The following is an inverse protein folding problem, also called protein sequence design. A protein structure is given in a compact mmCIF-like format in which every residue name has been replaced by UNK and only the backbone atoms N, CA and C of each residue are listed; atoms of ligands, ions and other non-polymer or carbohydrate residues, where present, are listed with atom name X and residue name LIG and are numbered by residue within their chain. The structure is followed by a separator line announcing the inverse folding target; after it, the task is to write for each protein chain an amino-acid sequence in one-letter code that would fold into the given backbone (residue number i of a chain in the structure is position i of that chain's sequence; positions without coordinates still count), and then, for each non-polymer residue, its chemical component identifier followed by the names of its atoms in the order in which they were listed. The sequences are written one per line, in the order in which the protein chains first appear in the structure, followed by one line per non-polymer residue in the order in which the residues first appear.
data_IF_793520156307
#
_entry.id   IF_793520156307
#
_cell.length_a   1.000
_cell.length_b   1.000
_cell.length_c   1.000
_cell.angle_alpha   90.00
_cell.angle_beta   90.00
_cell.angle_gamma   90.00
#
_symmetry.space_group_name_H-M   'P 1'
#
loop_
_entity.id
_entity.type
_entity.pdbx_description
1 polymer ?
#
# COMPACT_ATOMS: atom_id res chain seq x y z
N UNK A 1 3.41 -10.46 5.36
CA UNK A 1 4.18 -9.85 3.81
C UNK A 1 5.04 -8.69 4.22
N UNK A 2 6.14 -9.34 3.56
CA UNK A 2 6.98 -8.14 3.43
C UNK A 2 7.00 -7.00 1.89
N UNK A 3 6.67 -6.15 2.01
CA UNK A 3 6.59 -5.42 0.94
C UNK A 3 7.79 -4.71 0.64
N UNK A 4 7.72 -4.97 -0.77
CA UNK A 4 9.06 -4.72 -1.41
C UNK A 4 9.71 -3.32 -1.58
N UNK A 5 8.83 -3.08 -1.92
CA UNK A 5 8.90 -1.25 -2.96
C UNK A 5 7.91 -0.31 -2.47
N UNK A 6 6.51 -0.53 -1.89
CA UNK A 6 6.10 0.08 -0.69
C UNK A 6 6.68 -0.25 1.02
N UNK A 7 5.60 0.85 1.69
CA UNK A 7 5.83 0.93 3.01
C UNK A 7 4.55 0.78 3.35
N UNK A 8 4.41 -0.16 4.40
CA UNK A 8 2.32 0.09 4.92
C UNK A 8 2.63 -0.23 6.43
N UNK A 9 2.06 0.37 6.96
CA UNK A 9 1.37 1.28 8.26
C UNK A 9 -0.13 0.17 8.86
N UNK A 10 -0.45 -0.09 9.48
CA UNK A 10 -1.56 -0.28 9.56
C UNK A 10 -1.70 0.95 10.61
N UNK A 11 -3.18 1.42 10.60
CA UNK A 11 -3.59 2.03 11.40
C UNK A 11 -4.54 1.84 12.55
N UNK A 12 -5.08 1.13 12.23
CA UNK A 12 -6.33 0.51 13.70
C UNK A 12 -6.14 -1.15 13.46
N UNK A 13 -6.46 -1.82 14.53
CA UNK A 13 -6.99 -3.10 14.53
C UNK A 13 -7.82 -3.78 13.04
N UNK A 14 -8.58 -3.39 12.86
CA UNK A 14 -10.11 -3.63 12.18
C UNK A 14 -9.44 -3.18 11.10
N UNK A 15 -9.42 -2.00 10.48
CA UNK A 15 -9.22 -1.62 8.73
C UNK A 15 -7.96 -0.67 8.94
N UNK A 16 -7.97 -0.18 7.71
CA UNK A 16 -6.95 1.20 7.37
C UNK A 16 -5.57 1.15 7.23
N UNK A 17 -4.97 1.29 6.30
CA UNK A 17 -3.26 1.50 6.52
C UNK A 17 -3.04 2.50 5.72
N UNK A 18 -1.63 3.23 6.02
CA UNK A 18 -0.74 4.64 5.42
C UNK A 18 0.37 3.50 4.59
N UNK A 19 0.06 3.96 2.92
CA UNK A 19 1.04 3.47 2.27
C UNK A 19 2.31 4.96 2.01
N UNK A 20 3.35 4.48 2.15
CA UNK A 20 4.63 5.77 1.88
C UNK A 20 5.63 5.17 0.93
N UNK A 21 6.70 5.44 0.36
CA UNK A 21 7.58 5.32 -0.49
C UNK A 21 7.18 4.87 -1.52
N UNK A 22 5.88 5.68 -1.97
CA UNK A 22 5.24 5.46 -3.69
C UNK A 22 5.10 7.09 -4.22
N UNK A 23 5.40 7.11 -5.30
CA UNK A 23 5.53 8.76 -6.51
C UNK A 23 4.37 7.82 -7.38
N UNK A 24 2.97 8.77 -6.57
CA UNK A 24 1.82 8.68 -7.62
C UNK A 24 2.03 9.46 -8.42
N UNK A 25 2.42 10.82 -8.75
CA UNK A 25 2.86 11.35 -9.93
C UNK A 25 3.56 11.05 -11.22
N UNK A 26 4.03 9.63 -10.93
CA UNK A 26 4.66 8.75 -12.81
C UNK A 26 3.99 7.40 -12.58
N UNK A 27 3.74 6.88 -13.66
CA UNK A 27 4.13 5.47 -13.63
C UNK A 27 3.99 4.67 -12.47
N UNK A 28 3.72 3.50 -12.09
CA UNK A 28 3.43 2.79 -10.81
C UNK A 28 4.22 1.47 -11.68
N UNK A 29 5.57 0.92 -11.44
CA UNK A 29 6.04 -0.18 -11.51
C UNK A 29 4.54 -1.34 -11.04
N UNK A 30 4.90 -2.79 -12.35
CA UNK A 30 4.14 -3.64 -11.93
C UNK A 30 3.97 -3.73 -10.47
N UNK A 31 4.93 -3.92 -9.99
CA UNK A 31 5.24 -4.22 -8.65
C UNK A 31 4.56 -3.63 -7.47
N UNK A 32 4.89 -2.44 -7.75
CA UNK A 32 4.02 -1.68 -6.60
C UNK A 32 2.77 -1.64 -6.87
N UNK A 33 1.91 -1.56 -8.08
CA UNK A 33 0.72 -1.77 -8.33
C UNK A 33 0.13 -3.05 -7.73
N UNK A 34 1.18 -4.44 -7.22
CA UNK A 34 0.44 -5.56 -6.99
C UNK A 34 0.72 -5.15 -5.45
N UNK A 35 1.48 -4.74 -4.95
CA UNK A 35 1.84 -4.76 -3.53
C UNK A 35 0.70 -3.54 -3.16
N UNK A 36 0.06 -2.36 -3.66
CA UNK A 36 -1.09 -1.68 -3.54
C UNK A 36 -1.97 -2.71 -3.71
N UNK A 37 -2.26 -3.23 -4.98
CA UNK A 37 -3.69 -4.11 -4.93
C UNK A 37 -3.90 -4.52 -3.70
N UNK A 38 -2.67 -5.71 -3.08
CA UNK A 38 -2.48 -6.23 -2.01
C UNK A 38 -2.85 -5.50 -0.67
N UNK A 39 -2.70 -4.58 -0.50
CA UNK A 39 -2.76 -3.73 0.34
C UNK A 39 -4.34 -3.30 0.47
N UNK A 40 -4.92 -2.62 -0.11
CA UNK A 40 -6.33 -2.58 -0.26
C UNK A 40 -7.30 -3.76 0.25
N UNK A 41 -6.77 -4.97 -0.64
CA UNK A 41 -7.65 -6.45 -0.47
C UNK A 41 -7.75 -6.44 0.94
N UNK A 42 -6.45 -5.93 1.96
CA UNK A 42 -5.87 -6.63 3.05
C UNK A 42 -6.98 -5.45 4.16
N UNK A 43 -6.34 -4.17 3.56
CA UNK A 43 -6.84 -3.05 4.99
C UNK A 43 -8.42 -2.54 4.78
N UNK A 44 -9.16 -2.80 3.81
CA UNK A 44 -9.91 -2.45 2.94
C UNK A 44 -10.44 -0.75 2.32
N UNK A 45 -9.08 0.00 3.60
CA UNK A 45 -8.97 1.36 2.64
C UNK A 45 -7.81 1.69 2.99
N UNK A 46 -6.79 2.35 1.80
CA UNK A 46 -5.39 3.08 2.31
C UNK A 46 -5.30 4.34 2.36
N UNK A 47 -4.61 5.10 2.64
CA UNK A 47 -3.78 5.71 2.25
C UNK A 47 -2.65 6.34 2.27
N UNK A 48 -2.13 7.39 1.21
CA UNK A 48 -0.81 7.94 0.31
C UNK A 48 -0.30 9.03 0.95
#
# INVERSE_FOLDING_TARGET
MDYQTIKVEKNTPAIGATISNVDLSAPLSNKQFDEIHDALLRHSVIFF
#
